data_IF_012183269046
#
_entry.id   IF_012183269046
#
_cell.length_a   1.000
_cell.length_b   1.000
_cell.length_c   1.000
_cell.angle_alpha   90.00
_cell.angle_beta   90.00
_cell.angle_gamma   90.00
#
_symmetry.space_group_name_H-M   'P 1'
#
loop_
_entity.id
_entity.type
_entity.pdbx_description
1 polymer ?
#
# COMPACT_ATOMS: atom_id res chain seq x y z
N UNK A 1 5.04 5.85 -33.97
CA UNK A 1 3.62 5.30 -33.06
C UNK A 1 3.91 5.90 -31.77
N UNK A 2 2.34 5.96 -31.13
CA UNK A 2 1.75 7.21 -30.43
C UNK A 2 2.97 6.68 -28.84
N UNK A 3 2.83 7.74 -28.66
CA UNK A 3 3.78 7.74 -27.24
C UNK A 3 3.49 7.42 -25.75
N UNK A 4 3.12 5.92 -25.39
CA UNK A 4 2.43 5.58 -24.46
C UNK A 4 2.94 5.48 -23.33
N UNK A 5 2.09 6.30 -22.63
CA UNK A 5 2.49 5.79 -21.22
C UNK A 5 2.59 4.78 -20.47
N UNK A 6 3.76 5.10 -19.93
CA UNK A 6 4.70 3.68 -18.95
C UNK A 6 4.32 3.77 -17.55
N UNK A 7 3.71 2.57 -16.95
CA UNK A 7 3.48 2.64 -15.60
C UNK A 7 4.43 1.48 -15.22
N UNK A 8 4.87 1.81 -14.04
CA UNK A 8 5.53 0.78 -13.11
C UNK A 8 4.75 0.81 -11.80
N UNK A 9 4.52 -0.81 -11.89
CA UNK A 9 3.61 -1.30 -10.46
C UNK A 9 4.27 -2.22 -9.43
N UNK A 10 4.47 -2.01 -7.95
CA UNK A 10 5.20 -2.50 -7.24
C UNK A 10 4.19 -3.92 -6.45
N UNK A 11 4.16 -5.18 -5.91
CA UNK A 11 3.59 -6.01 -5.80
C UNK A 11 2.51 -6.29 -6.66
N UNK A 12 2.71 -6.35 -8.06
CA UNK A 12 1.80 -6.25 -8.67
C UNK A 12 1.46 -8.17 -8.98
N UNK A 13 2.15 -8.92 -8.47
CA UNK A 13 1.40 -10.06 -8.62
C UNK A 13 -0.36 -10.68 -8.42
N UNK A 14 -0.40 -10.07 -6.85
CA UNK A 14 -1.93 -10.51 -6.61
C UNK A 14 -2.61 -8.66 -5.65
N UNK A 15 -3.83 -9.54 -5.77
CA UNK A 15 -5.07 -8.17 -5.32
C UNK A 15 -4.96 -6.80 -5.95
N UNK A 16 -4.44 -5.50 -4.74
CA UNK A 16 -4.38 -4.39 -5.66
C UNK A 16 -3.86 -4.35 -6.90
N UNK A 17 -2.48 -4.25 -6.50
CA UNK A 17 -1.17 -4.49 -7.59
C UNK A 17 -1.92 -5.03 -8.96
N UNK A 18 -2.27 -6.44 -9.18
CA UNK A 18 -2.76 -6.60 -9.98
C UNK A 18 -3.58 -6.15 -10.60
N UNK A 19 -4.86 -5.80 -10.28
CA UNK A 19 -5.92 -5.06 -10.31
C UNK A 19 -5.70 -3.60 -11.04
N UNK A 20 -4.50 -3.01 -10.73
CA UNK A 20 -4.39 -1.89 -10.93
C UNK A 20 -3.82 -2.03 -12.31
N UNK A 21 -2.62 -3.24 -12.15
CA UNK A 21 -1.88 -3.59 -13.64
C UNK A 21 -2.71 -3.95 -15.01
N UNK A 22 -3.92 -4.78 -14.48
CA UNK A 22 -5.11 -5.35 -15.83
C UNK A 22 -5.44 -3.29 -15.81
N UNK A 23 -5.74 -2.86 -15.18
CA UNK A 23 -6.68 -1.81 -15.57
C UNK A 23 -5.91 -0.58 -16.43
N UNK A 24 -4.77 0.02 -15.92
CA UNK A 24 -4.07 0.81 -16.33
C UNK A 24 -3.58 0.28 -18.10
N UNK A 25 -3.13 -0.63 -18.45
CA UNK A 25 -3.31 -1.78 -19.19
C UNK A 25 -4.37 -1.96 -20.12
N UNK A 26 -5.35 -1.74 -19.71
CA UNK A 26 -6.83 -1.64 -20.70
C UNK A 26 -6.75 -0.23 -20.85
N UNK A 27 -6.14 0.78 -20.20
CA UNK A 27 -6.27 2.06 -20.38
C UNK A 27 -5.05 2.46 -21.55
N UNK A 28 -4.56 1.54 -21.93
CA UNK A 28 -2.94 1.61 -23.24
C UNK A 28 -1.93 2.19 -22.37
N UNK A 29 -1.99 1.65 -21.20
CA UNK A 29 -0.34 1.97 -20.38
C UNK A 29 0.25 0.96 -20.74
N UNK A 30 1.63 0.91 -21.00
CA UNK A 30 2.77 -0.16 -20.83
C UNK A 30 2.95 -0.37 -19.54
N UNK A 31 2.80 -1.57 -18.88
CA UNK A 31 3.04 -1.90 -17.28
C UNK A 31 4.06 -2.45 -17.08
N UNK A 32 4.39 -2.14 -16.56
CA UNK A 32 6.11 -3.25 -15.25
C UNK A 32 5.32 -3.20 -14.46
N UNK A 33 5.15 -5.22 -14.21
CA UNK A 33 4.40 -5.23 -12.86
C UNK A 33 5.63 -5.98 -12.52
N UNK A 34 5.98 -5.22 -11.14
CA UNK A 34 6.83 -5.92 -10.13
C UNK A 34 5.97 -6.97 -9.22
N UNK A 35 6.95 -8.26 -9.16
CA UNK A 35 6.81 -9.39 -8.64
C UNK A 35 8.12 -9.97 -7.82
N UNK A 36 8.28 -10.20 -6.68
CA UNK A 36 8.99 -10.58 -5.97
C UNK A 36 9.69 -12.34 -5.69
N UNK A 37 8.60 -13.22 -5.91
CA UNK A 37 8.51 -14.36 -6.14
C UNK A 37 7.90 -14.89 -7.38
N UNK A 38 8.94 -15.75 -8.23
CA UNK A 38 8.54 -16.41 -9.69
C UNK A 38 7.61 -17.00 -9.50
N UNK A 39 7.26 -17.87 -8.27
CA UNK A 39 6.15 -19.01 -8.27
C UNK A 39 4.88 -18.23 -8.01
N UNK A 40 5.11 -17.33 -7.30
CA UNK A 40 3.68 -16.30 -7.37
C UNK A 40 3.05 -15.61 -8.40
N UNK A 41 4.00 -15.59 -9.53
CA UNK A 41 3.89 -14.31 -10.49
C UNK A 41 2.72 -15.31 -12.00
N UNK A 42 2.47 -16.34 -12.18
CA UNK A 42 1.23 -17.36 -13.14
C UNK A 42 0.24 -16.14 -12.98
N UNK A 43 -0.33 -15.68 -12.13
CA UNK A 43 -1.81 -14.38 -12.45
C UNK A 43 -0.86 -13.35 -13.65
N UNK A 44 0.31 -12.86 -13.19
CA UNK A 44 0.67 -11.81 -14.45
C UNK A 44 1.35 -12.59 -15.36
N UNK A 45 1.95 -13.70 -15.84
CA UNK A 45 1.64 -14.04 -16.94
C UNK A 45 0.39 -14.32 -17.68
N UNK A 46 -0.31 -14.80 -17.19
CA UNK A 46 -1.38 -15.03 -17.76
C UNK A 46 -2.22 -13.26 -18.11
N UNK A 47 -2.32 -12.68 -17.65
CA UNK A 47 -2.38 -11.39 -18.14
C UNK A 47 -1.52 -10.67 -19.04
N UNK A 48 -0.09 -11.07 -19.16
CA UNK A 48 0.39 -10.05 -20.10
C UNK A 48 0.15 -11.17 -21.79
N UNK A 49 -0.49 -12.34 -21.95
CA UNK A 49 -0.79 -12.61 -23.05
C UNK A 49 -1.99 -12.48 -23.54
N UNK A 50 -2.95 -11.05 -23.12
CA UNK A 50 -3.95 -10.60 -23.74
C UNK A 50 -3.77 -8.63 -23.29
N UNK A 51 -2.85 -8.53 -22.65
CA UNK A 51 -2.61 -6.86 -22.09
C UNK A 51 -1.17 -6.63 -22.14
N UNK A 52 -0.64 -5.28 -22.52
CA UNK A 52 0.71 -4.88 -22.84
C UNK A 52 0.96 -4.48 -21.00
N UNK A 53 0.88 -5.76 -20.02
CA UNK A 53 1.50 -5.68 -18.88
C UNK A 53 2.96 -6.78 -19.35
N UNK A 54 4.17 -6.34 -18.66
CA UNK A 54 5.39 -6.92 -18.89
C UNK A 54 5.63 -7.22 -17.43
N UNK A 55 5.80 -8.52 -16.82
CA UNK A 55 6.19 -9.33 -15.57
C UNK A 55 7.90 -8.71 -15.04
N UNK A 56 7.92 -8.42 -14.07
CA UNK A 56 9.39 -7.65 -13.99
C UNK A 56 9.48 -8.27 -12.84
N UNK A 57 11.04 -8.75 -12.53
CA UNK A 57 11.02 -9.13 -10.73
C UNK A 57 11.61 -7.85 -10.70
N UNK A 58 10.93 -7.45 -9.67
CA UNK A 58 11.55 -6.62 -8.33
C UNK A 58 11.14 -7.32 -6.91
N UNK A 59 11.85 -6.77 -6.15
CA UNK A 59 12.10 -7.25 -4.54
C UNK A 59 12.40 -5.76 -4.09
N UNK A 60 11.62 -4.81 -3.45
CA UNK A 60 11.86 -3.89 -2.78
C UNK A 60 12.64 -3.57 -2.02
N UNK A 61 12.58 -4.91 -1.23
CA UNK A 61 13.65 -5.22 0.07
C UNK A 61 15.00 -4.85 -0.03
N UNK A 62 15.63 -5.23 -1.54
CA UNK A 62 16.66 -5.25 -1.57
C UNK A 62 16.97 -4.03 -3.31
N UNK A 63 17.72 -3.34 -2.59
CA UNK A 63 18.48 -2.20 -3.66
C UNK A 63 18.77 -2.65 -5.13
N UNK A 64 19.86 -3.13 -4.77
CA UNK A 64 20.42 -4.05 -6.29
C UNK A 64 19.32 -4.57 -7.15
N UNK A 65 17.89 -4.84 -6.47
CA UNK A 65 16.74 -5.21 -7.48
C UNK A 65 16.03 -4.42 -7.71
N UNK A 66 15.92 -3.64 -7.05
CA UNK A 66 15.10 -2.79 -7.67
C UNK A 66 15.71 -1.32 -8.70
N UNK A 67 17.37 -1.38 -8.50
CA UNK A 67 17.81 -0.58 -9.93
C UNK A 67 18.09 -1.33 -11.12
N UNK A 68 18.03 -2.42 -10.97
CA UNK A 68 18.08 -3.21 -11.71
C UNK A 68 17.15 -3.36 -12.81
N UNK A 69 15.73 -3.78 -11.69
CA UNK A 69 14.66 -3.53 -12.22
C UNK A 69 14.01 -2.15 -13.34
N UNK A 70 14.48 -0.86 -12.43
CA UNK A 70 14.01 0.19 -12.86
C UNK A 70 14.80 0.73 -14.22
N UNK A 71 16.27 0.33 -13.86
CA UNK A 71 17.22 0.29 -15.16
C UNK A 71 16.59 -0.52 -16.40
N UNK A 72 16.38 -1.47 -16.30
CA UNK A 72 15.62 -2.72 -17.50
C UNK A 72 14.61 -1.67 -17.58
N UNK A 73 13.57 -0.96 -17.30
CA UNK A 73 12.23 0.00 -18.35
C UNK A 73 12.89 0.98 -18.28
N UNK A 74 13.74 1.88 -17.79
CA UNK A 74 14.26 2.82 -19.02
C UNK A 74 15.28 2.38 -19.92
N UNK A 75 15.80 1.57 -19.77
CA UNK A 75 16.26 0.94 -21.03
C UNK A 75 15.55 1.20 -22.52
N UNK A 76 14.31 0.30 -22.14
CA UNK A 76 13.46 -0.42 -22.84
C UNK A 76 12.50 1.00 -23.33
N UNK A 77 12.10 1.53 -22.54
CA UNK A 77 10.77 2.72 -22.53
C UNK A 77 11.71 4.50 -22.68
N UNK A 78 12.72 4.13 -22.23
CA UNK A 78 13.13 5.73 -22.03
C UNK A 78 13.05 6.29 -21.22
N UNK A 79 11.69 5.97 -20.62
CA UNK A 79 10.81 6.85 -19.37
C UNK A 79 9.94 5.65 -18.51
N UNK A 80 9.59 6.79 -16.92
CA UNK A 80 8.70 6.01 -16.63
C UNK A 80 7.56 7.54 -16.22
N UNK A 81 6.28 7.33 -16.41
CA UNK A 81 5.16 8.22 -16.40
C UNK A 81 4.83 8.12 -15.10
N UNK A 82 4.36 6.84 -14.74
CA UNK A 82 3.62 6.71 -13.32
C UNK A 82 4.66 5.39 -12.64
N UNK A 83 4.31 5.85 -11.34
CA UNK A 83 4.74 5.01 -10.20
C UNK A 83 3.73 4.70 -9.61
N UNK A 84 3.21 3.15 -9.46
CA UNK A 84 2.03 3.01 -8.17
C UNK A 84 3.25 1.84 -7.41
N UNK A 85 3.54 2.39 -6.05
CA UNK A 85 4.56 1.93 -4.40
C UNK A 85 3.08 0.87 -4.07
N UNK A 86 2.66 0.01 -4.63
CA UNK A 86 1.46 -1.18 -3.76
C UNK A 86 2.22 -2.28 -2.93
N UNK A 87 3.83 -2.65 -3.25
CA UNK A 87 4.45 -3.26 -2.53
C UNK A 87 3.97 -3.75 -0.90
N UNK A 88 3.52 -4.26 -0.42
CA UNK A 88 3.40 -4.05 1.33
C UNK A 88 2.57 -5.73 1.41
N UNK A 89 2.74 -5.32 3.17
CA UNK A 89 2.52 -6.41 3.54
C UNK A 89 1.81 -6.20 5.12
N UNK A 90 0.62 -6.96 5.97
CA UNK A 90 0.08 -7.08 7.17
C UNK A 90 1.27 -7.72 8.00
N UNK A 91 1.49 -6.62 9.43
CA UNK A 91 1.86 -7.57 10.30
C UNK A 91 0.87 -7.63 11.64
N UNK A 92 0.08 -8.49 12.23
CA UNK A 92 -0.40 -8.75 13.14
C UNK A 92 -0.32 -8.93 14.11
N UNK A 93 -0.44 -8.29 15.32
CA UNK A 93 0.47 -8.42 16.97
C UNK A 93 0.30 -7.27 17.56
N UNK A 94 0.17 -7.49 19.03
CA UNK A 94 0.15 -7.04 20.21
C UNK A 94 2.17 -6.26 20.04
N UNK A 95 2.45 -5.15 20.23
CA UNK A 95 3.69 -4.59 20.35
C UNK A 95 4.88 -5.59 20.87
N UNK A 96 4.12 -6.19 22.27
CA UNK A 96 4.89 -6.89 22.97
C UNK A 96 4.98 -8.26 22.65
N UNK A 97 4.15 -8.61 21.37
CA UNK A 97 4.51 -9.91 20.89
C UNK A 97 5.17 -10.06 19.43
N UNK A 98 5.09 -8.85 19.17
CA UNK A 98 5.81 -9.03 17.98
C UNK A 98 7.56 -9.02 18.32
N UNK A 99 8.33 -9.37 17.66
CA UNK A 99 9.59 -9.79 17.92
C UNK A 99 9.88 -8.09 16.84
N UNK A 100 11.06 -7.55 17.17
CA UNK A 100 11.87 -6.95 15.90
C UNK A 100 12.39 -6.94 15.24
N UNK A 101 12.55 -8.42 14.76
CA UNK A 101 12.44 -9.05 13.54
C UNK A 101 11.28 -9.13 12.72
N UNK A 102 10.42 -8.84 13.43
CA UNK A 102 8.81 -8.58 12.26
C UNK A 102 8.53 -7.26 12.32
N UNK A 103 8.53 -6.61 12.72
CA UNK A 103 8.98 -5.21 12.83
C UNK A 103 9.67 -4.47 11.87
N UNK A 104 10.82 -5.16 11.84
CA UNK A 104 11.75 -4.40 11.11
C UNK A 104 11.67 -5.50 9.48
N UNK A 105 10.80 -6.79 9.14
CA UNK A 105 10.55 -6.76 8.21
C UNK A 105 9.26 -5.95 7.83
N UNK A 106 8.53 -5.92 8.78
CA UNK A 106 7.32 -4.78 7.53
C UNK A 106 7.97 -3.24 7.45
N UNK A 107 8.55 -2.93 8.25
CA UNK A 107 9.27 -1.39 7.80
C UNK A 107 10.18 -1.37 6.73
N UNK A 108 10.84 -2.92 6.59
CA UNK A 108 11.83 -2.72 5.08
C UNK A 108 10.82 -2.77 3.94
N UNK A 109 9.87 -3.47 4.19
CA UNK A 109 9.11 -3.46 2.74
C UNK A 109 8.21 -2.60 2.51
N UNK A 110 7.71 -2.29 3.64
CA UNK A 110 6.65 -0.45 3.53
C UNK A 110 6.95 0.39 3.97
N UNK A 111 8.04 0.70 4.19
CA UNK A 111 8.56 2.30 4.11
C UNK A 111 9.35 2.02 3.59
N UNK A 112 10.60 1.53 3.63
CA UNK A 112 12.02 1.76 3.33
C UNK A 112 11.88 1.44 1.76
N UNK A 113 10.72 -0.22 0.92
CA UNK A 113 11.02 -0.34 0.07
C UNK A 113 9.93 0.66 -1.03
N UNK A 114 9.09 1.40 -0.11
CA UNK A 114 8.60 2.57 -0.58
C UNK A 114 9.71 3.39 -1.61
N UNK A 115 10.38 4.33 -0.21
CA UNK A 115 11.74 5.51 -0.57
C UNK A 115 12.95 4.71 -2.08
N UNK A 116 13.02 3.30 -1.89
CA UNK A 116 14.08 2.82 -2.93
C UNK A 116 13.24 3.06 -4.48
N UNK A 117 12.56 2.88 -4.11
CA UNK A 117 11.75 2.83 -5.70
C UNK A 117 11.49 4.29 -5.90
N UNK A 118 11.03 4.93 -4.84
CA UNK A 118 10.98 6.22 -5.67
C UNK A 118 12.22 7.31 -5.93
N UNK A 119 13.64 6.72 -5.29
CA UNK A 119 14.77 7.11 -5.39
C UNK A 119 15.26 6.94 -6.41
N UNK A 120 14.65 5.36 -7.17
CA UNK A 120 15.08 4.93 -8.62
C UNK A 120 14.69 5.48 -9.80
N UNK A 121 13.13 6.01 -9.30
CA UNK A 121 12.30 6.23 -10.63
C UNK A 121 12.69 8.16 -11.23
N UNK A 122 12.95 8.73 -9.64
CA UNK A 122 12.86 9.87 -9.55
C UNK A 122 13.85 10.80 -10.22
N UNK A 123 15.04 10.61 -10.67
CA UNK A 123 16.13 11.17 -11.52
C UNK A 123 15.36 11.27 -12.93
N UNK A 124 14.65 9.75 -13.53
CA UNK A 124 14.12 9.94 -14.76
C UNK A 124 12.90 10.49 -14.76
N UNK A 125 12.12 10.86 -14.27
CA UNK A 125 11.12 11.75 -13.94
C UNK A 125 11.59 13.37 -13.78
N UNK A 126 12.33 13.73 -12.96
CA UNK A 126 13.23 14.87 -13.04
C UNK A 126 13.51 14.96 -14.06
N UNK A 127 14.19 14.57 -14.96
CA UNK A 127 14.84 14.71 -16.62
C UNK A 127 13.66 14.57 -17.62
N UNK A 128 12.78 14.15 -17.56
CA UNK A 128 11.12 14.24 -18.20
C UNK A 128 10.64 15.50 -17.79
N UNK A 129 11.04 16.43 -16.78
CA UNK A 129 10.10 17.29 -15.98
C UNK A 129 8.42 17.21 -15.68
N UNK A 130 8.71 15.80 -15.86
CA UNK A 130 7.12 15.32 -15.24
C UNK A 130 6.94 13.79 -14.71
N UNK A 131 6.29 13.38 -13.94
CA UNK A 131 5.92 11.98 -13.29
C UNK A 131 4.68 12.08 -12.63
N UNK A 132 4.50 10.72 -12.47
CA UNK A 132 3.18 10.85 -10.89
C UNK A 132 3.64 9.64 -10.25
N UNK A 133 3.27 9.90 -9.21
CA UNK A 133 3.61 8.77 -7.52
C UNK A 133 2.21 8.80 -7.25
N UNK A 134 1.85 7.32 -7.01
CA UNK A 134 0.87 7.08 -6.53
C UNK A 134 1.42 5.65 -5.43
N UNK A 135 1.31 6.30 -3.92
CA UNK A 135 1.57 5.29 -2.82
C UNK A 135 0.38 5.03 -1.81
N UNK A 136 0.13 3.78 -2.05
CA UNK A 136 -0.90 2.54 -1.34
C UNK A 136 -0.57 3.02 -0.12
N UNK A 137 -1.36 3.95 0.70
CA UNK A 137 -1.44 3.79 1.52
C UNK A 137 -2.16 2.73 2.58
N UNK A 138 -3.25 3.69 3.81
CA UNK A 138 -4.51 2.71 4.29
C UNK A 138 -5.39 4.05 5.38
N UNK A 139 -6.49 3.54 5.29
CA UNK A 139 -7.21 4.25 6.44
C UNK A 139 -6.09 4.21 7.77
N UNK A 140 -4.95 3.19 8.43
CA UNK A 140 -4.29 3.26 9.07
C UNK A 140 -3.29 4.04 9.46
N UNK A 141 -3.08 4.85 8.01
CA UNK A 141 -2.50 6.29 8.38
C UNK A 141 -2.72 7.25 8.84
N UNK A 142 -4.06 7.02 9.80
CA UNK A 142 -4.51 8.07 10.08
C UNK A 142 -5.45 7.57 11.18
N UNK A 143 -5.69 6.41 11.56
CA UNK A 143 -6.51 5.39 12.59
C UNK A 143 -5.62 4.15 13.29
N UNK A 144 -5.02 4.76 14.00
CA UNK A 144 -3.99 3.19 14.50
C UNK A 144 -5.68 2.36 15.42
N UNK A 145 -4.89 1.13 15.44
CA UNK A 145 -5.64 0.53 16.19
C UNK A 145 -5.05 -0.75 16.84
N UNK A 146 -5.27 -1.33 18.20
CA UNK A 146 -4.66 -2.24 18.31
C UNK A 146 -4.48 -3.83 18.04
N UNK A 147 -3.27 -4.46 18.03
CA UNK A 147 -3.43 -5.52 17.08
C UNK A 147 -2.47 -5.13 15.88
N UNK A 148 -2.77 -3.74 14.91
CA UNK A 148 -2.16 -3.24 13.94
C UNK A 148 -1.46 -2.43 14.29
N UNK A 149 -0.80 -1.88 15.50
CA UNK A 149 0.01 -1.04 15.86
C UNK A 149 1.40 -0.74 14.60
N UNK A 150 2.04 -1.92 14.63
CA UNK A 150 3.69 -1.54 13.67
C UNK A 150 3.07 -1.97 11.85
N UNK A 151 1.58 -2.18 12.22
CA UNK A 151 1.55 -1.84 10.62
C UNK A 151 1.09 -0.36 9.89
N UNK A 152 0.40 -0.09 11.29
CA UNK A 152 -0.53 1.75 11.18
C UNK A 152 1.05 2.32 11.63
N UNK A 153 2.20 2.11 12.08
CA UNK A 153 3.38 2.55 12.13
C UNK A 153 3.63 3.01 10.58
N UNK A 154 4.01 1.82 9.83
CA UNK A 154 4.62 2.03 8.53
C UNK A 154 3.44 2.93 7.54
N UNK A 155 1.92 2.56 7.45
CA UNK A 155 1.38 3.70 7.06
C UNK A 155 1.27 4.68 7.50
N UNK A 156 1.31 5.42 8.72
CA UNK A 156 2.04 6.88 8.70
C UNK A 156 3.42 7.29 8.57
N UNK A 157 4.22 6.40 8.64
CA UNK A 157 5.82 6.65 7.70
C UNK A 157 5.41 6.81 6.19
N UNK A 158 4.63 6.43 5.60
CA UNK A 158 4.23 6.16 4.02
C UNK A 158 3.59 7.91 4.04
N UNK A 159 2.30 8.17 4.94
CA UNK A 159 1.95 9.40 4.75
C UNK A 159 3.22 10.46 4.39
N UNK A 160 3.60 10.51 5.84
CA UNK A 160 4.84 11.15 6.20
C UNK A 160 5.85 11.65 4.70
N UNK A 161 6.12 10.33 4.28
CA UNK A 161 7.06 10.90 3.18
C UNK A 161 6.27 10.99 1.98
N UNK A 162 5.06 11.10 2.19
CA UNK A 162 4.84 11.08 0.64
C UNK A 162 4.01 12.33 0.40
N UNK A 163 3.97 13.00 1.92
CA UNK A 163 3.66 14.78 1.88
C UNK A 163 5.30 15.48 1.41
N UNK A 164 5.92 14.75 2.41
CA UNK A 164 7.56 15.46 2.43
C UNK A 164 7.91 15.10 0.32
N UNK A 165 7.80 14.00 -0.41
CA UNK A 165 7.83 13.97 -1.78
C UNK A 165 7.37 14.92 -2.24
N UNK A 166 6.03 15.07 -2.36
CA UNK A 166 4.52 15.87 -2.99
C UNK A 166 5.89 17.54 -3.11
N UNK A 167 5.83 18.10 -1.45
CA UNK A 167 6.82 19.55 -1.75
C UNK A 167 8.25 19.37 -2.68
N UNK A 168 8.23 18.26 -1.84
CA UNK A 168 10.08 18.35 -2.52
C UNK A 168 10.21 18.27 -4.17
N UNK A 169 9.31 17.01 -4.62
CA UNK A 169 9.37 17.45 -6.45
C UNK A 169 8.12 17.52 -6.96
N UNK A 170 7.42 19.05 -6.68
CA UNK A 170 7.16 20.10 -7.08
C UNK A 170 7.36 20.79 -8.46
N UNK A 171 9.30 21.41 -7.88
CA UNK A 171 9.50 22.34 -8.96
C UNK A 171 10.36 21.23 -10.37
N UNK A 172 9.90 20.16 -10.33
CA UNK A 172 10.21 19.35 -11.58
C UNK A 172 9.11 18.42 -12.09
N UNK A 173 7.70 19.17 -11.98
CA UNK A 173 6.75 18.77 -12.76
C UNK A 173 5.89 17.59 -12.00
N UNK A 174 6.55 16.92 -10.99
CA UNK A 174 6.58 15.54 -10.45
C UNK A 174 5.44 15.71 -9.22
N UNK A 175 4.17 15.21 -9.53
CA UNK A 175 2.88 15.10 -9.00
C UNK A 175 3.06 13.84 -7.92
N UNK A 176 2.97 13.86 -6.78
CA UNK A 176 2.87 12.39 -5.60
C UNK A 176 1.86 12.26 -4.49
N UNK A 177 1.19 11.63 -4.45
CA UNK A 177 -0.32 11.41 -4.22
C UNK A 177 -0.35 10.24 -3.18
N UNK A 178 -1.23 9.91 -2.09
CA UNK A 178 -1.22 8.60 -1.71
C UNK A 178 -2.98 7.91 -1.62
N UNK A 179 -3.34 6.82 -1.71
CA UNK A 179 -4.59 5.81 -1.55
C UNK A 179 -4.47 5.42 -0.41
N UNK A 180 -5.80 5.97 0.35
CA UNK A 180 -5.52 5.48 1.36
C UNK A 180 -7.03 4.66 1.51
N UNK A 181 -6.90 3.15 1.19
CA UNK A 181 -8.31 2.37 1.24
C UNK A 181 -8.45 1.80 2.62
N UNK A 182 -9.56 1.85 3.14
CA UNK A 182 -9.78 0.54 3.92
C UNK A 182 -9.60 -0.58 3.83
N UNK A 183 -10.40 -1.49 4.04
CA UNK A 183 -11.04 -3.05 3.95
C UNK A 183 -10.91 -3.10 2.38
N UNK A 184 -10.34 -4.05 1.56
CA UNK A 184 -10.37 -4.17 -0.20
C UNK A 184 -10.67 -5.72 -0.44
N UNK A 185 -11.27 -5.88 -0.28
CA UNK A 185 -11.71 -7.97 -0.65
C UNK A 185 -10.41 -8.02 -1.70
N UNK A 186 -9.52 -8.80 -1.03
CA UNK A 186 -8.01 -8.84 -1.64
C UNK A 186 -7.81 -10.10 -1.13
N UNK A 187 -6.47 -10.93 -1.86
CA UNK A 187 -5.37 -11.67 -0.88
C UNK A 187 -5.16 -10.94 0.05
N UNK A 188 -5.05 -10.05 0.86
CA UNK A 188 -3.96 -9.06 2.12
C UNK A 188 -4.58 -9.99 2.83
N UNK A 189 -5.43 -10.66 3.51
CA UNK A 189 -5.53 -11.03 4.44
C UNK A 189 -5.31 -12.24 4.20
N UNK A 190 -5.36 -13.38 3.51
CA UNK A 190 -4.37 -14.18 3.20
C UNK A 190 -2.57 -14.33 3.41
N UNK A 191 -2.27 -13.20 2.86
CA UNK A 191 -0.76 -12.96 3.14
C UNK A 191 -0.55 -12.08 4.53
N UNK A 192 -1.42 -11.88 5.19
CA UNK A 192 -1.13 -11.42 6.51
C UNK A 192 -0.43 -12.08 7.45
N UNK A 193 0.90 -11.50 7.60
CA UNK A 193 1.91 -12.24 8.65
C UNK A 193 1.26 -12.30 10.13
N UNK A 194 1.64 -13.00 11.15
CA UNK A 194 1.29 -12.79 12.27
C UNK A 194 2.68 -13.04 13.28
N UNK A 195 3.29 -12.79 14.40
CA UNK A 195 4.22 -12.52 15.01
C UNK A 195 4.18 -14.06 15.73
N UNK A 196 4.97 -14.56 15.74
CA UNK A 196 5.23 -16.02 16.78
C UNK A 196 4.68 -16.54 17.74
N UNK A 197 4.73 -15.22 18.07
CA UNK A 197 4.43 -15.30 19.82
C UNK A 197 2.93 -14.48 20.31
N UNK A 198 2.29 -13.91 18.95
CA UNK A 198 1.01 -13.71 18.92
C UNK A 198 -0.31 -14.72 19.07
N UNK A 199 0.50 -16.05 18.66
CA UNK A 199 -0.63 -16.72 18.85
C UNK A 199 -0.32 -18.18 20.06
N UNK A 200 0.95 -17.79 21.13
CA UNK A 200 1.07 -18.15 22.12
C UNK A 200 0.18 -18.19 23.07
N UNK A 201 -0.58 -19.08 23.53
CA UNK A 201 -1.50 -19.16 25.23
C UNK A 201 -1.24 -18.50 26.19
N UNK A 202 0.59 -18.32 26.46
CA UNK A 202 1.35 -17.64 27.15
C UNK A 202 1.65 -15.92 26.97
N UNK A 203 0.82 -15.71 25.92
CA UNK A 203 0.79 -14.61 25.66
C UNK A 203 -0.22 -13.43 26.59
N UNK A 204 0.15 -12.34 27.05
CA UNK A 204 -0.95 -11.75 27.85
C UNK A 204 -1.98 -10.89 27.24
N UNK A 205 -2.23 -10.62 26.09
CA UNK A 205 -2.94 -10.56 24.51
C UNK A 205 -3.95 -11.63 23.70
N UNK A 206 -3.41 -13.05 24.48
CA UNK A 206 -4.14 -14.61 23.64
C UNK A 206 -5.67 -14.18 23.68
N UNK A 207 -6.49 -13.62 24.51
CA UNK A 207 -7.96 -13.44 24.64
C UNK A 207 -8.47 -12.15 23.86
N UNK A 208 -7.50 -11.72 23.70
CA UNK A 208 -7.69 -10.08 22.57
C UNK A 208 -7.30 -10.66 21.16
N UNK A 209 -6.13 -11.56 21.34
CA UNK A 209 -6.13 -12.11 19.38
C UNK A 209 -6.98 -12.79 19.40
N UNK A 210 -7.67 -13.78 20.17
CA UNK A 210 -9.11 -13.81 19.27
C UNK A 210 -10.23 -13.14 19.10
N UNK A 211 -10.37 -12.50 20.11
CA UNK A 211 -11.54 -11.66 19.20
C UNK A 211 -11.15 -10.55 18.39
N UNK A 212 -9.74 -10.07 18.28
CA UNK A 212 -9.51 -9.64 16.66
C UNK A 212 -9.69 -10.44 15.71
N UNK A 213 -9.01 -11.69 15.35
CA UNK A 213 -9.07 -12.54 14.68
C UNK A 213 -10.61 -12.43 14.49
N UNK A 214 -12.01 -12.61 15.02
CA UNK A 214 -12.97 -12.26 14.69
C UNK A 214 -13.80 -11.23 14.59
N UNK A 215 -13.41 -10.42 14.80
CA UNK A 215 -13.48 -8.73 14.58
C UNK A 215 -13.12 -8.81 13.10
N UNK A 216 -12.09 -9.17 12.56
CA UNK A 216 -11.03 -8.70 11.15
C UNK A 216 -11.95 -9.48 10.59
N UNK A 217 -12.30 -10.61 10.83
CA UNK A 217 -13.37 -12.10 9.71
C UNK A 217 -14.34 -10.51 9.39
N UNK A 218 -15.26 -10.34 10.36
CA UNK A 218 -16.61 -9.33 10.13
C UNK A 218 -16.33 -8.45 9.38
N UNK A 219 -15.27 -7.20 9.71
CA UNK A 219 -15.14 -6.45 8.89
C UNK A 219 -14.52 -6.45 7.54
N UNK A 220 -13.82 -8.11 6.86
CA UNK A 220 -13.47 -8.31 6.07
C UNK A 220 -14.65 -8.49 5.16
N UNK A 221 -16.01 -8.97 5.70
CA UNK A 221 -17.20 -9.32 4.94
C UNK A 221 -17.88 -8.36 4.59
N UNK A 222 -17.48 -6.91 5.65
CA UNK A 222 -18.14 -5.82 4.85
C UNK A 222 -17.31 -4.90 4.03
N UNK A 223 -16.26 -5.82 3.44
CA UNK A 223 -14.76 -4.93 2.42
C UNK A 223 -15.27 -4.72 1.20
N UNK A 224 -14.59 -3.66 0.50
CA UNK A 224 -15.26 -3.02 -0.70
C UNK A 224 -14.79 -4.09 -1.83
N UNK A 225 -15.13 -4.19 -2.67
CA UNK A 225 -14.60 -4.64 -4.35
C UNK A 225 -13.48 -4.12 -4.69
N UNK A 226 -12.47 -4.54 -5.45
CA UNK A 226 -11.11 -4.42 -5.01
C UNK A 226 -11.57 -3.39 -6.89
N UNK A 227 -12.22 -3.29 -7.19
CA UNK A 227 -12.80 -2.45 -8.80
C UNK A 227 -12.99 -1.27 -7.86
N UNK A 228 -13.74 -1.10 -7.03
CA UNK A 228 -14.00 0.11 -6.39
C UNK A 228 -12.63 0.90 -6.32
N UNK A 229 -11.48 0.21 -6.09
CA UNK A 229 -10.54 1.11 -5.55
C UNK A 229 -9.90 1.33 -6.43
N UNK A 230 -9.65 0.17 -7.72
CA UNK A 230 -9.51 0.97 -9.15
C UNK A 230 -9.97 2.05 -9.53
N UNK A 231 -11.21 2.03 -9.46
CA UNK A 231 -12.11 3.28 -10.18
C UNK A 231 -11.39 4.88 -10.02
N UNK A 232 -11.03 4.45 -8.42
CA UNK A 232 -10.36 5.55 -7.65
C UNK A 232 -8.81 5.74 -8.49
N UNK A 233 -8.29 5.41 -8.06
CA UNK A 233 -6.78 5.33 -8.94
C UNK A 233 -7.07 5.99 -10.50
N UNK A 234 -7.91 5.44 -11.57
CA UNK A 234 -8.01 5.79 -12.48
C UNK A 234 -8.79 7.31 -12.36
N UNK A 235 -9.75 7.60 -11.41
CA UNK A 235 -9.81 9.03 -11.13
C UNK A 235 -8.93 10.03 -11.18
N UNK A 236 -7.61 9.40 -9.92
CA UNK A 236 -6.80 9.93 -9.97
C UNK A 236 -5.71 10.64 -10.94
N UNK A 237 -5.86 9.45 -11.54
CA UNK A 237 -5.20 9.98 -13.01
C UNK A 237 -5.54 10.88 -13.98
N UNK A 238 -7.18 11.04 -13.90
CA UNK A 238 -7.42 12.30 -14.58
C UNK A 238 -7.64 13.56 -14.12
N UNK A 239 -6.81 13.68 -12.37
CA UNK A 239 -7.45 14.59 -11.88
C UNK A 239 -5.88 15.90 -12.04
N UNK A 240 -6.04 17.05 -12.48
CA UNK A 240 -4.83 17.63 -12.67
C UNK A 240 -4.90 19.34 -11.69
N UNK A 241 -3.95 19.34 -11.23
CA UNK A 241 -2.94 18.12 -10.55
C UNK A 241 -3.83 17.56 -9.59
N UNK A 242 -2.98 16.23 -9.41
CA UNK A 242 -3.30 15.50 -8.46
C UNK A 242 -3.70 15.80 -7.19
N UNK A 243 -4.52 15.14 -6.59
CA UNK A 243 -5.02 15.59 -5.11
C UNK A 243 -4.11 15.09 -4.04
N UNK A 244 -4.05 15.58 -3.12
CA UNK A 244 -2.91 15.13 -1.81
C UNK A 244 -3.57 13.30 -1.39
N UNK A 245 -4.43 13.72 -1.53
CA UNK A 245 -5.31 12.03 -0.82
C UNK A 245 -6.23 11.55 -1.71
N UNK A 246 -6.51 10.26 -1.88
CA UNK A 246 -7.91 9.75 -2.38
C UNK A 246 -8.04 8.63 -1.45
N UNK A 247 -9.20 8.49 -0.98
CA UNK A 247 -10.28 7.59 -0.18
C UNK A 247 -11.08 7.08 -0.69
N UNK A 248 -11.23 5.41 -0.68
CA UNK A 248 -11.95 4.77 -1.27
C UNK A 248 -13.60 4.79 -1.10
N UNK A 249 -13.95 4.96 0.10
CA UNK A 249 -15.19 4.28 0.67
C UNK A 249 -15.67 5.75 1.20
N UNK A 250 -16.97 5.70 1.61
CA UNK A 250 -17.30 6.80 2.45
C UNK A 250 -17.01 6.80 3.98
N UNK A 251 -17.18 5.66 4.69
CA UNK A 251 -16.56 5.29 6.11
C UNK A 251 -15.32 5.74 5.97
N UNK A 252 -14.10 5.26 4.52
CA UNK A 252 -12.98 6.33 4.72
C UNK A 252 -13.18 7.61 5.53
N UNK A 253 -13.65 8.01 4.56
CA UNK A 253 -13.64 9.94 4.71
C UNK A 253 -14.15 10.50 5.82
N UNK A 254 -15.16 9.70 6.48
CA UNK A 254 -16.34 9.83 7.74
C UNK A 254 -15.17 9.52 8.62
N UNK A 255 -14.22 8.28 9.20
CA UNK A 255 -12.48 8.43 9.40
C UNK A 255 -12.03 9.40 9.75
N UNK A 256 -11.68 9.67 8.48
CA UNK A 256 -10.34 10.77 8.06
C UNK A 256 -11.22 12.17 8.63
N UNK A 257 -12.06 12.59 8.61
CA UNK A 257 -12.85 13.50 9.11
C UNK A 257 -12.72 13.63 10.43
N UNK A 258 -13.59 12.73 11.12
CA UNK A 258 -13.66 12.49 12.32
C UNK A 258 -12.16 12.46 13.29
N UNK A 259 -11.27 11.96 12.70
CA UNK A 259 -9.60 11.85 12.84
C UNK A 259 -9.08 13.51 13.50
N UNK A 260 -9.46 14.33 12.30
CA UNK A 260 -8.67 15.70 12.37
C UNK A 260 -9.91 16.54 13.48
N UNK A 261 -11.45 15.97 13.44
CA UNK A 261 -12.00 16.72 13.70
C UNK A 261 -12.06 16.81 15.57
N UNK A 262 -12.06 15.74 16.02
CA UNK A 262 -12.02 15.43 17.58
C UNK A 262 -10.67 15.83 18.49
N UNK A 263 -10.79 16.04 19.28
CA UNK A 263 -9.95 16.00 20.22
C UNK A 263 -9.28 14.42 20.27
N UNK A 264 -7.72 13.96 20.54
CA UNK A 264 -7.34 13.17 21.04
C UNK A 264 -8.28 12.06 22.31
N UNK A 265 -8.29 12.75 23.00
CA UNK A 265 -9.25 11.95 24.01
C UNK A 265 -10.77 11.50 23.62
N UNK A 266 -11.18 12.34 22.93
CA UNK A 266 -12.62 11.81 22.34
C UNK A 266 -12.29 10.56 21.51
N UNK A 267 -11.35 11.18 20.38
CA UNK A 267 -11.22 9.96 19.46
C UNK A 267 -10.81 8.44 20.03
N UNK A 268 -9.97 8.24 21.08
CA UNK A 268 -9.39 7.54 22.09
C UNK A 268 -10.66 6.67 23.04
N UNK A 269 -11.36 7.86 23.24
CA UNK A 269 -12.73 7.53 24.14
C UNK A 269 -13.58 6.37 23.23
N UNK A 270 -13.66 7.15 21.87
CA UNK A 270 -14.86 6.79 20.76
C UNK A 270 -14.34 5.03 20.18
N UNK A 271 -12.87 4.89 20.05
CA UNK A 271 -12.14 3.21 19.39
C UNK A 271 -12.20 2.58 20.85
N UNK A 272 -11.92 3.12 22.10
CA UNK A 272 -11.92 2.60 23.28
C UNK A 272 -13.40 1.56 23.61
N UNK A 273 -14.48 2.02 23.54
CA UNK A 273 -15.67 1.81 23.23
C UNK A 273 -16.36 0.60 21.96
N UNK A 274 -15.25 0.48 21.20
CA UNK A 274 -15.37 -0.94 20.13
C UNK A 274 -14.65 -1.73 20.53
N UNK A 275 -13.38 -1.92 21.56
CA UNK A 275 -13.08 -2.77 22.07
C UNK A 275 -13.94 -3.31 23.32
N UNK A 276 -14.20 -4.38 23.59
CA UNK A 276 -15.00 -5.14 24.95
C UNK A 276 -13.84 -5.48 26.42
N UNK A 277 -13.27 -4.22 26.90
CA UNK A 277 -12.42 -4.53 27.67
C UNK A 277 -12.86 -5.17 28.78
N UNK A 278 -13.70 -5.34 29.38
CA UNK A 278 -14.34 -6.06 30.17
C UNK A 278 -14.23 -7.26 29.89
N UNK A 279 -13.43 -7.75 29.09
CA UNK A 279 -13.36 -9.18 28.72
C UNK A 279 -11.72 -9.96 28.88
N UNK A 280 -11.42 -9.01 29.12
CA UNK A 280 -9.70 -8.76 29.18
C UNK A 280 -9.62 -8.94 30.65
N UNK A 281 -8.66 -10.24 31.19
CA UNK A 281 -8.04 -10.50 32.63
C UNK A 281 -7.13 -9.13 33.01
N UNK A 282 -7.55 -9.09 34.25
CA UNK A 282 -7.01 -7.26 34.41
C UNK A 282 -5.45 -8.06 35.15
#
# INVERSE_FOLDING_TARGET
MKNRSVALVTGANSGIGLACARALAQRGYRVYAGYRNPRKAGNLWNLSRSLPVFPLLLDVDRTPSVNKAVSQVLRKEGKIDLLINNAGFVMAGFWEDLSDADIRAQFETNVFGVLRVCRAVLPSMRKQGSGRILNIGSVAAFAAVPGLGAYSATKFAVNSITEALRMETRPWGIEVAELNPGEIKTSVVQNARTGKRVKSPKSPYASFTKFFEGFEVDRFKKAAPVEKLVKVVLKALEDRPLKRRYLVKMDDRVTYFLRWLLPDALWEWGLGRMIPWSRFPR
#
